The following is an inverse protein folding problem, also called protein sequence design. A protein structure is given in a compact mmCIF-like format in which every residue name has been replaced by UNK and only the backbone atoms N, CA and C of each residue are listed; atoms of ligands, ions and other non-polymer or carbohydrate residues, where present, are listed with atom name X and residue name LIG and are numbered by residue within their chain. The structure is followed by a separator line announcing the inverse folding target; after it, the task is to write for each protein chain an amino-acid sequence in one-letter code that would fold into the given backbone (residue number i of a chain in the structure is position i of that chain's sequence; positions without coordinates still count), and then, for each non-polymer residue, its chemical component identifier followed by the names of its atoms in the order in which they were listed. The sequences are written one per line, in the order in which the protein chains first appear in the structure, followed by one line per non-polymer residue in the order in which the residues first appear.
data_IF_448437657938
#
_entry.id   IF_448437657938
#
_cell.length_a   1.000
_cell.length_b   1.000
_cell.length_c   1.000
_cell.angle_alpha   90.00
_cell.angle_beta   90.00
_cell.angle_gamma   90.00
#
_symmetry.space_group_name_H-M   'P 1'
#
loop_
_entity.id
_entity.type
_entity.pdbx_description
1 polymer ?
#
# COMPACT_ATOMS: atom_id res chain seq x y z
N UNK A 1 -10.20 6.71 4.14
CA UNK A 1 -9.62 5.38 3.88
C UNK A 1 -9.04 5.49 2.54
N UNK A 2 -8.03 4.43 1.69
CA UNK A 2 -7.66 4.95 0.45
C UNK A 2 -7.82 3.74 0.21
N UNK A 3 -7.95 2.65 -1.39
CA UNK A 3 -8.06 1.52 -2.16
C UNK A 3 -6.43 1.83 -2.99
N UNK A 4 -5.80 1.49 -2.70
CA UNK A 4 -4.35 1.08 -4.19
C UNK A 4 -4.68 -0.15 -4.91
N UNK A 5 -5.19 0.47 -5.71
CA UNK A 5 -5.47 -0.71 -7.06
C UNK A 5 -4.49 -1.36 -8.02
N UNK A 6 -4.82 -2.45 -8.22
CA UNK A 6 -3.57 -2.62 -8.82
C UNK A 6 -2.14 -2.51 -8.56
N UNK A 7 -1.81 -2.73 -7.55
CA UNK A 7 -0.38 -2.44 -6.54
C UNK A 7 0.26 -3.98 -7.00
N UNK A 8 1.40 -3.49 -7.18
CA UNK A 8 2.28 -4.64 -7.35
C UNK A 8 3.45 -4.17 -5.61
N UNK A 9 2.96 -5.04 -4.75
CA UNK A 9 3.56 -4.56 -3.36
C UNK A 9 4.78 -5.65 -2.62
N UNK A 10 5.91 -5.03 -2.47
CA UNK A 10 6.85 -5.37 -2.16
C UNK A 10 6.98 -6.04 -0.89
N UNK A 11 7.01 -6.90 -0.49
CA UNK A 11 6.88 -7.71 1.18
C UNK A 11 8.51 -7.08 1.66
N UNK A 12 8.63 -6.35 2.74
CA UNK A 12 9.96 -5.72 3.18
C UNK A 12 10.85 -7.33 3.54
N UNK A 13 10.09 -8.19 4.66
CA UNK A 13 10.91 -9.23 5.06
C UNK A 13 11.27 -10.51 4.55
N UNK A 14 10.36 -10.53 3.13
CA UNK A 14 10.92 -11.87 2.41
C UNK A 14 11.20 -11.54 1.21
N UNK A 15 11.17 -10.21 0.80
CA UNK A 15 11.16 -9.63 -0.65
C UNK A 15 10.45 -9.85 -1.88
N UNK A 16 9.44 -10.50 -1.40
CA UNK A 16 8.19 -10.90 -2.62
C UNK A 16 7.26 -10.16 -3.10
N UNK A 17 7.22 -9.96 -4.38
CA UNK A 17 6.70 -9.26 -4.57
C UNK A 17 4.97 -10.47 -5.34
N UNK A 18 3.67 -8.78 -4.73
CA UNK A 18 2.57 -9.70 -4.76
C UNK A 18 1.74 -8.27 -5.69
N UNK A 19 0.95 -9.15 -6.65
CA UNK A 19 0.09 -8.36 -7.40
C UNK A 19 -1.17 -8.77 -6.50
N UNK A 20 -1.96 -7.23 -6.16
CA UNK A 20 -2.91 -7.39 -5.13
C UNK A 20 -3.72 -5.94 -4.58
N UNK A 21 -4.70 -5.67 -4.37
CA UNK A 21 -5.33 -4.31 -3.83
C UNK A 21 -4.78 -4.23 -2.25
N UNK A 22 -4.73 -2.71 -1.96
CA UNK A 22 -4.43 -2.84 -0.46
C UNK A 22 -5.55 -1.42 0.23
N UNK A 23 -6.69 -2.15 0.82
CA UNK A 23 -6.85 -0.91 1.37
C UNK A 23 -6.18 -0.62 3.16
N UNK A 24 -5.97 0.62 2.72
CA UNK A 24 -5.24 1.39 3.90
C UNK A 24 -6.01 2.42 4.65
N UNK A 25 -6.09 2.36 5.97
CA UNK A 25 -6.69 3.31 7.08
C UNK A 25 -6.05 4.04 7.47
N UNK A 26 -6.63 5.03 7.85
CA UNK A 26 -5.79 6.72 7.67
C UNK A 26 -5.24 6.57 9.18
N UNK A 27 -4.23 7.65 9.71
CA UNK A 27 -3.64 7.55 10.96
C UNK A 27 -2.63 6.80 11.70
N UNK A 28 -2.26 7.30 13.18
CA UNK A 28 -0.97 6.33 13.04
C UNK A 28 -1.47 5.19 14.16
N UNK A 29 -2.33 4.59 14.03
CA UNK A 29 -2.83 3.35 14.03
C UNK A 29 -3.77 2.37 13.36
N UNK A 30 -3.94 3.19 12.01
CA UNK A 30 -3.97 2.82 10.74
C UNK A 30 -3.55 1.62 10.81
N UNK A 31 -4.08 0.51 9.80
CA UNK A 31 -3.57 -1.02 9.21
C UNK A 31 -3.62 -0.97 7.56
N UNK A 32 -3.04 -1.81 7.51
CA UNK A 32 -3.35 -2.16 5.78
C UNK A 32 -3.94 -3.45 5.61
N UNK A 33 -4.77 -3.65 4.40
CA UNK A 33 -5.50 -5.12 4.72
C UNK A 33 -5.41 -5.65 2.82
N UNK A 34 -4.75 -6.62 2.57
CA UNK A 34 -4.94 -6.96 0.97
C UNK A 34 -6.36 -7.39 0.80
N UNK A 35 -6.84 -7.31 -0.31
CA UNK A 35 -8.28 -7.45 -0.82
C UNK A 35 -8.00 -7.99 -1.85
N UNK A 36 -8.98 -8.93 -2.62
CA UNK A 36 -9.22 -9.16 -3.99
C UNK A 36 -10.02 -8.12 -4.39
N UNK A 37 -11.44 -7.88 -3.91
CA UNK A 37 -12.14 -7.00 -4.77
C UNK A 37 -12.04 -5.63 -4.76
N UNK A 38 -11.91 -5.04 -6.19
CA UNK A 38 -10.83 -4.05 -6.61
C UNK A 38 -12.43 -2.77 -6.27
N UNK A 39 -13.71 -2.90 -6.13
CA UNK A 39 -15.14 -1.79 -6.17
C UNK A 39 -15.11 -1.68 -4.59
N UNK A 40 -14.02 -1.22 -3.93
CA UNK A 40 -14.70 -1.00 -2.64
C UNK A 40 -15.41 0.42 -2.80
N UNK A 41 -16.51 0.76 -1.89
CA UNK A 41 -17.67 1.60 -2.54
C UNK A 41 -17.16 2.87 -0.83
N UNK A 42 -16.99 4.06 -1.04
CA UNK A 42 -17.02 5.13 -0.01
C UNK A 42 -15.23 5.19 -0.26
N UNK A 43 -14.85 4.90 -0.15
CA UNK A 43 -13.12 5.21 -0.33
C UNK A 43 -12.44 6.16 -1.46
N UNK A 44 -11.46 6.63 -1.12
CA UNK A 44 -10.93 7.40 -2.08
C UNK A 44 -10.10 5.99 -2.81
N UNK A 45 -10.05 6.44 -3.97
CA UNK A 45 -9.16 5.08 -5.24
C UNK A 45 -7.92 5.30 -5.26
N UNK A 46 -6.30 5.14 -5.32
CA UNK A 46 -5.60 5.36 -6.56
C UNK A 46 -5.39 4.16 -7.35
N UNK A 47 -5.02 4.43 -8.34
CA UNK A 47 -4.95 3.16 -9.24
C UNK A 47 -3.37 3.11 -9.68
N UNK A 48 -2.73 1.97 -8.62
CA UNK A 48 -0.98 1.64 -8.73
C UNK A 48 -0.77 0.61 -9.81
N UNK A 49 -1.61 0.70 -10.54
CA UNK A 49 -0.47 -0.28 -12.17
C UNK A 49 0.32 -0.04 -12.34
N UNK A 50 0.95 -0.82 -13.04
CA UNK A 50 2.36 -1.05 -13.14
C UNK A 50 3.90 0.10 -12.04
N UNK A 51 3.20 0.50 -10.79
CA UNK A 51 4.10 0.71 -9.27
C UNK A 51 4.67 0.05 -8.90
N UNK A 52 5.30 0.09 -8.00
CA UNK A 52 5.91 -0.51 -6.68
C UNK A 52 5.11 0.33 -5.92
N UNK A 53 4.56 -0.69 -5.03
CA UNK A 53 3.98 -0.28 -3.66
C UNK A 53 4.98 -1.39 -2.46
N UNK A 54 5.63 -0.38 -1.49
CA UNK A 54 6.63 -0.73 -0.34
C UNK A 54 6.30 -0.17 0.93
N UNK A 55 6.77 -0.86 2.10
CA UNK A 55 6.68 0.41 3.22
C UNK A 55 7.67 1.12 2.87
N UNK A 56 7.23 2.54 3.27
CA UNK A 56 7.74 3.87 3.38
C UNK A 56 8.82 3.73 4.14
N UNK A 57 10.38 4.48 3.53
CA UNK A 57 11.65 4.49 3.74
C UNK A 57 11.61 5.15 5.08
N UNK A 58 12.49 4.78 6.21
CA UNK A 58 13.43 5.42 7.00
C UNK A 58 14.40 6.18 6.87
N UNK A 59 14.42 7.46 7.19
CA UNK A 59 15.51 8.08 6.90
C UNK A 59 16.47 7.71 8.44
N UNK A 60 17.47 7.10 7.71
CA UNK A 60 18.55 6.41 8.72
C UNK A 60 19.12 7.56 9.44
N UNK A 61 19.51 8.44 8.45
CA UNK A 61 20.69 9.58 9.22
C UNK A 61 20.73 10.98 8.25
N UNK A 62 19.92 11.82 8.96
CA UNK A 62 19.70 13.57 8.35
C UNK A 62 20.37 14.33 8.92
N UNK A 63 20.89 15.33 8.59
CA UNK A 63 21.21 16.69 9.18
C UNK A 63 20.44 17.44 8.57
N UNK A 64 19.52 18.20 9.52
CA UNK A 64 18.65 19.69 9.09
C UNK A 64 19.24 21.15 9.24
#
# INVERSE_FOLDING_TARGET
MILLKNATYIDRKTLEFKSVNILVEEGINGNITFVEDSNVQGVETLDCKGKLVTKAFAVGHHHV
#
